data_IF_513146752826
#
_entry.id   IF_513146752826
#
_cell.length_a   1.000
_cell.length_b   1.000
_cell.length_c   1.000
_cell.angle_alpha   90.00
_cell.angle_beta   90.00
_cell.angle_gamma   90.00
#
_symmetry.space_group_name_H-M   'P 1'
#
loop_
_entity.id
_entity.type
_entity.pdbx_description
1 polymer ?
#
# COMPACT_ATOMS: atom_id res chain seq x y z
N UNK A 1 -8.56 5.76 1.75
CA UNK A 1 -9.06 4.64 3.52
C UNK A 1 -7.55 4.12 3.56
N UNK A 2 -6.86 2.72 3.06
CA UNK A 2 -5.57 2.68 3.88
C UNK A 2 -4.44 3.47 3.92
N UNK A 3 -4.14 4.77 2.76
CA UNK A 3 -3.48 5.31 3.04
C UNK A 3 -3.78 6.38 4.57
N UNK A 4 -4.72 6.89 4.64
CA UNK A 4 -5.13 7.64 5.83
C UNK A 4 -4.88 7.01 7.27
N UNK A 5 -5.66 5.43 7.01
CA UNK A 5 -5.01 4.49 8.26
C UNK A 5 -3.67 4.52 8.63
N UNK A 6 -2.97 4.21 7.26
CA UNK A 6 -1.21 4.72 7.75
C UNK A 6 -0.86 5.62 8.17
N UNK A 7 -1.30 6.56 7.46
CA UNK A 7 -0.85 8.46 8.39
C UNK A 7 -1.20 7.98 9.68
N UNK A 8 -2.62 8.14 10.09
CA UNK A 8 -3.01 8.17 11.56
C UNK A 8 -2.44 7.34 12.17
N UNK A 9 -1.09 6.10 11.67
CA UNK A 9 -0.38 5.42 12.86
C UNK A 9 0.85 5.83 12.56
N UNK A 10 1.10 6.86 11.92
CA UNK A 10 2.45 7.43 11.50
C UNK A 10 3.07 6.15 10.07
N UNK A 11 2.74 5.99 9.34
CA UNK A 11 3.20 4.75 8.29
C UNK A 11 2.98 5.43 7.35
N UNK A 12 4.31 5.74 6.46
CA UNK A 12 4.64 6.49 5.25
C UNK A 12 4.70 5.72 4.11
N UNK A 13 5.43 4.61 4.02
CA UNK A 13 5.87 3.57 3.19
C UNK A 13 4.89 2.68 2.71
N UNK A 14 3.96 3.31 1.42
CA UNK A 14 3.13 2.18 0.97
C UNK A 14 4.10 1.70 -0.30
N UNK A 15 3.37 0.40 -0.73
CA UNK A 15 3.64 -0.45 -1.78
C UNK A 15 2.51 -1.81 -2.45
N UNK A 16 2.26 -1.01 -3.64
CA UNK A 16 1.84 -1.76 -4.17
C UNK A 16 1.50 -2.77 -5.02
N UNK A 17 0.81 -3.59 -5.41
CA UNK A 17 1.14 -4.91 -6.51
C UNK A 17 0.33 -4.77 -7.21
N UNK A 18 0.47 -4.53 -8.68
CA UNK A 18 -0.47 -4.67 -10.13
C UNK A 18 -2.45 -4.28 -8.88
N UNK A 19 -1.69 -2.99 -9.28
CA UNK A 19 -3.12 -2.51 -8.87
C UNK A 19 -4.04 -2.10 -9.97
N UNK A 20 -5.13 -2.50 -9.68
CA UNK A 20 -6.26 -2.73 -11.02
C UNK A 20 -6.81 -1.73 -11.88
N UNK A 21 -6.30 -0.51 -11.09
CA UNK A 21 -6.24 0.62 -11.84
C UNK A 21 -4.95 1.76 -12.11
N UNK A 22 -5.13 2.17 -12.81
CA UNK A 22 -3.55 3.00 -13.41
C UNK A 22 -3.18 3.98 -11.94
N UNK A 23 -2.42 4.06 -11.62
CA UNK A 23 -1.63 4.83 -10.61
C UNK A 23 -1.16 6.23 -10.91
N UNK A 24 -1.24 6.93 -10.36
CA UNK A 24 -2.33 7.20 -9.27
C UNK A 24 -3.66 7.63 -9.46
N UNK A 25 -5.18 6.50 -9.31
CA UNK A 25 -6.10 6.99 -9.45
C UNK A 25 -6.97 7.83 -8.22
N UNK A 26 -7.47 9.04 -9.06
CA UNK A 26 -8.54 10.12 -9.04
C UNK A 26 -9.11 9.63 -7.38
N UNK A 27 -10.21 8.54 -7.52
CA UNK A 27 -11.08 7.58 -6.02
C UNK A 27 -9.71 7.90 -5.02
N UNK A 28 -8.54 7.11 -5.41
CA UNK A 28 -7.33 6.72 -4.42
C UNK A 28 -7.29 8.30 -3.47
N UNK A 29 -6.68 9.21 -4.46
CA UNK A 29 -6.69 10.86 -3.81
C UNK A 29 -8.03 11.04 -2.80
N UNK A 30 -9.12 11.02 -3.70
CA UNK A 30 -10.40 11.73 -2.66
C UNK A 30 -10.29 10.66 -1.32
N UNK A 31 -10.23 9.55 -1.14
CA UNK A 31 -10.24 8.72 -0.34
C UNK A 31 -8.99 8.98 0.80
N UNK A 32 -8.25 9.52 0.56
CA UNK A 32 -6.95 9.70 1.44
C UNK A 32 -7.05 10.39 2.40
N UNK A 33 -7.76 11.74 2.62
CA UNK A 33 -8.39 12.83 3.84
C UNK A 33 -7.16 13.23 4.15
N UNK A 34 -6.30 14.20 3.23
CA UNK A 34 -5.02 14.62 3.64
C UNK A 34 -3.78 13.78 3.35
N UNK A 35 -3.95 12.19 3.29
CA UNK A 35 -2.71 11.60 3.33
C UNK A 35 -2.35 11.12 2.20
N UNK A 36 -2.62 12.48 1.32
CA UNK A 36 -1.80 12.38 -0.45
C UNK A 36 -0.47 12.00 -0.11
N UNK A 37 0.68 12.50 0.72
CA UNK A 37 2.13 11.78 1.07
C UNK A 37 2.40 10.17 1.18
N UNK A 38 1.36 9.77 1.75
CA UNK A 38 1.68 8.22 1.34
C UNK A 38 1.67 7.60 -0.08
N UNK A 39 1.03 8.19 -0.91
CA UNK A 39 0.17 8.18 -1.90
C UNK A 39 1.29 8.08 -3.38
N UNK A 40 1.52 9.75 -2.78
CA UNK A 40 2.41 9.86 -3.71
C UNK A 40 4.11 9.45 -3.54
N UNK A 41 4.25 9.23 -2.42
CA UNK A 41 5.47 8.12 -1.83
C UNK A 41 5.14 6.68 -2.03
N UNK A 42 4.20 6.20 -2.56
CA UNK A 42 3.91 5.03 -3.34
C UNK A 42 4.65 4.38 -4.13
N UNK A 43 5.41 3.06 -3.46
CA UNK A 43 6.17 2.37 -5.06
C UNK A 43 5.42 1.58 -5.74
N UNK A 44 4.88 1.16 -6.48
CA UNK A 44 4.00 0.12 -7.93
C UNK A 44 4.75 -0.69 -8.13
N UNK A 45 4.47 -1.69 -8.20
CA UNK A 45 5.28 -3.54 -8.47
C UNK A 45 3.98 -4.27 -9.69
N UNK A 46 5.02 -5.05 -10.20
CA UNK A 46 3.99 -5.58 -10.72
C UNK A 46 4.22 -7.03 -10.26
N UNK A 47 4.84 -7.44 -9.66
CA UNK A 47 4.92 -8.76 -8.55
C UNK A 47 5.12 -8.55 -7.12
N UNK A 48 4.22 -9.71 -6.15
CA UNK A 48 4.78 -9.61 -5.24
C UNK A 48 6.12 -9.66 -4.69
N UNK A 49 6.72 -10.77 -5.30
CA UNK A 49 8.32 -11.04 -4.99
C UNK A 49 9.38 -9.76 -5.36
N UNK A 50 8.46 -9.18 -6.41
CA UNK A 50 9.33 -7.49 -7.11
C UNK A 50 9.05 -6.98 -5.33
N UNK A 51 7.84 -6.46 -5.40
CA UNK A 51 7.67 -5.84 -3.66
C UNK A 51 7.78 -6.11 -2.35
N UNK A 52 8.83 -7.27 -2.41
CA UNK A 52 9.09 -7.46 -0.78
C UNK A 52 11.04 -7.81 -0.79
N UNK A 53 11.10 -7.48 -2.66
CA UNK A 53 12.37 -8.10 -2.10
C UNK A 53 13.76 -7.98 -1.54
N UNK A 54 13.43 -6.37 -1.08
CA UNK A 54 14.58 -5.86 -0.12
C UNK A 54 13.86 -5.26 1.55
N UNK A 55 13.31 -6.86 1.69
CA UNK A 55 12.61 -6.72 3.01
C UNK A 55 13.23 -8.15 3.22
N UNK A 56 13.60 -8.19 4.89
CA UNK A 56 14.20 -9.42 5.54
C UNK A 56 13.42 -10.36 6.58
N UNK A 57 11.72 -9.46 6.55
CA UNK A 57 10.94 -10.12 7.60
C UNK A 57 9.74 -9.75 6.56
N UNK A 58 8.82 -10.62 6.19
CA UNK A 58 7.25 -10.44 5.62
C UNK A 58 6.26 -11.23 7.00
N UNK A 59 5.25 -10.54 6.86
CA UNK A 59 4.05 -10.95 7.48
C UNK A 59 2.84 -11.38 6.46
N UNK A 60 2.11 -11.63 6.53
CA UNK A 60 0.50 -12.33 5.77
C UNK A 60 -0.70 -12.34 6.40
N UNK A 61 -1.58 -11.09 6.26
CA UNK A 61 -2.52 -11.06 7.25
C UNK A 61 -3.85 -11.73 6.45
N UNK A 62 -4.57 -12.25 7.17
CA UNK A 62 -5.40 -13.61 6.53
C UNK A 62 -6.26 -13.12 7.80
N UNK A 63 -7.85 -13.55 7.18
CA UNK A 63 -9.13 -13.61 8.19
C UNK A 63 -9.07 -15.01 8.64
N UNK A 64 -8.40 -15.59 8.51
CA UNK A 64 -8.38 -17.43 9.21
C UNK A 64 -7.09 -17.74 9.06
N UNK A 65 -6.94 -18.70 9.72
CA UNK A 65 -5.69 -19.30 9.66
C UNK A 65 -5.51 -19.99 8.77
N UNK A 66 -4.33 -20.53 8.69
CA UNK A 66 -4.02 -21.36 6.74
C UNK A 66 -3.09 -22.03 7.63
N UNK A 67 -3.56 -23.35 7.74
CA UNK A 67 -2.54 -24.69 7.36
C UNK A 67 -2.09 -25.28 6.30
#
# INVERSE_FOLDING_TARGET
MAARAMLNCGLVHLRLVDPKQDWPHSKAISASSGAEVVLRNARVFKTTTKAIADLNHIYASTARIRD
#
